data_IF_751635618474
#
_entry.id   IF_751635618474
#
_cell.length_a   1.000
_cell.length_b   1.000
_cell.length_c   1.000
_cell.angle_alpha   90.00
_cell.angle_beta   90.00
_cell.angle_gamma   90.00
#
_symmetry.space_group_name_H-M   'P 1'
#
loop_
_entity.id
_entity.type
_entity.pdbx_description
1 polymer ?
#
# COMPACT_ATOMS: atom_id res chain seq x y z
N UNK A 1 -10.98 0.27 -29.04
CA UNK A 1 -11.12 0.10 -27.46
C UNK A 1 -11.57 1.57 -27.03
N UNK A 2 -12.81 1.76 -26.73
CA UNK A 2 -13.13 2.94 -25.93
C UNK A 2 -12.46 3.18 -24.51
N UNK A 3 -12.03 4.39 -24.16
CA UNK A 3 -11.49 4.61 -22.76
C UNK A 3 -12.30 5.25 -22.27
N UNK A 4 -12.44 5.07 -20.98
CA UNK A 4 -13.01 5.98 -19.84
C UNK A 4 -12.73 6.38 -18.59
N UNK A 5 -12.41 8.05 -18.61
CA UNK A 5 -11.50 8.53 -17.82
C UNK A 5 -12.61 8.99 -16.75
N UNK A 6 -12.37 8.68 -15.47
CA UNK A 6 -13.38 9.25 -14.53
C UNK A 6 -13.25 10.66 -14.02
N UNK A 7 -13.84 11.40 -14.11
CA UNK A 7 -13.32 12.37 -13.13
C UNK A 7 -14.79 13.30 -12.83
N UNK A 8 -13.97 14.49 -11.45
CA UNK A 8 -14.78 15.04 -11.10
C UNK A 8 -15.75 16.58 -11.85
N UNK A 9 -17.30 16.20 -11.70
CA UNK A 9 -17.98 17.71 -11.94
C UNK A 9 -17.59 18.96 -12.02
N UNK A 10 -17.61 19.49 -12.97
CA UNK A 10 -16.93 21.30 -12.78
C UNK A 10 -18.12 21.84 -11.95
N UNK A 11 -18.93 21.26 -11.87
CA UNK A 11 -19.97 22.12 -10.78
C UNK A 11 -19.57 21.57 -9.28
N UNK A 12 -18.97 20.23 -9.56
CA UNK A 12 -18.42 20.10 -7.72
C UNK A 12 -17.20 21.12 -7.40
N UNK A 13 -16.58 21.14 -8.63
CA UNK A 13 -15.03 22.19 -8.24
C UNK A 13 -15.79 23.56 -8.17
N UNK A 14 -16.60 24.22 -9.06
CA UNK A 14 -17.13 25.43 -9.15
C UNK A 14 -17.22 25.49 -7.70
N UNK A 15 -18.37 25.16 -7.13
CA UNK A 15 -19.46 25.06 -5.89
C UNK A 15 -18.37 25.15 -4.42
N UNK A 16 -17.62 24.10 -4.46
CA UNK A 16 -16.78 23.72 -3.67
C UNK A 16 -15.73 23.62 -2.71
N UNK A 17 -14.89 23.45 -4.14
CA UNK A 17 -13.83 22.72 -3.67
C UNK A 17 -12.79 23.02 -4.63
N UNK A 18 -12.77 24.10 -5.22
CA UNK A 18 -11.43 24.55 -5.74
C UNK A 18 -10.28 24.13 -6.14
N UNK A 19 -10.03 23.50 -4.40
CA UNK A 19 -8.63 22.29 -4.19
C UNK A 19 -8.29 21.41 -5.28
N UNK A 20 -9.59 20.86 -5.60
CA UNK A 20 -9.64 20.13 -6.78
C UNK A 20 -9.20 19.89 -7.90
N UNK A 21 -9.61 21.34 -8.82
CA UNK A 21 -8.97 21.72 -9.77
C UNK A 21 -7.95 20.88 -10.55
N UNK A 22 -6.70 20.77 -9.90
CA UNK A 22 -5.68 19.98 -10.43
C UNK A 22 -5.84 18.62 -10.87
N UNK A 23 -7.12 17.82 -10.13
CA UNK A 23 -7.53 16.25 -10.17
C UNK A 23 -8.03 16.66 -11.97
N UNK A 24 -9.10 17.34 -11.82
CA UNK A 24 -9.73 17.55 -13.24
C UNK A 24 -8.67 17.88 -14.37
N UNK A 25 -7.75 19.07 -14.07
CA UNK A 25 -6.66 19.37 -15.18
C UNK A 25 -5.67 18.01 -15.35
N UNK A 26 -5.53 17.14 -14.63
CA UNK A 26 -4.76 16.02 -14.26
C UNK A 26 -5.65 14.93 -15.38
N UNK A 27 -6.80 14.75 -15.05
CA UNK A 27 -7.97 14.08 -15.93
C UNK A 27 -7.87 14.49 -17.74
N UNK A 28 -7.84 15.61 -17.48
CA UNK A 28 -8.42 16.11 -18.93
C UNK A 28 -6.86 15.83 -19.96
N UNK A 29 -5.89 16.22 -19.04
CA UNK A 29 -4.61 16.07 -20.23
C UNK A 29 -4.16 14.21 -20.12
N UNK A 30 -5.10 13.14 -18.99
CA UNK A 30 -4.50 12.32 -19.64
C UNK A 30 -5.44 12.07 -20.62
N UNK A 31 -6.76 12.19 -20.29
CA UNK A 31 -7.80 12.18 -21.73
C UNK A 31 -7.14 12.47 -23.20
N UNK A 32 -6.71 13.71 -22.94
CA UNK A 32 -5.66 13.98 -24.09
C UNK A 32 -4.63 12.97 -24.93
N UNK A 33 -3.85 12.76 -23.69
CA UNK A 33 -2.85 11.72 -23.59
C UNK A 33 -3.23 10.14 -24.50
N UNK A 34 -4.32 9.74 -24.04
CA UNK A 34 -4.96 8.29 -24.44
C UNK A 34 -5.68 8.70 -25.75
N UNK A 35 -6.41 9.50 -26.21
CA UNK A 35 -6.61 10.61 -27.80
C UNK A 35 -5.40 9.98 -28.73
N UNK A 36 -4.01 10.62 -28.37
CA UNK A 36 -3.26 10.32 -29.47
C UNK A 36 -2.60 9.01 -29.00
N UNK A 37 -3.06 8.27 -28.61
CA UNK A 37 -2.65 6.72 -28.71
C UNK A 37 -1.66 6.44 -27.83
N UNK A 38 -1.39 7.14 -26.43
CA UNK A 38 -1.10 6.53 -25.07
C UNK A 38 -2.17 5.61 -24.65
N UNK A 39 -1.22 4.23 -24.70
CA UNK A 39 -1.19 3.15 -23.83
C UNK A 39 -0.53 3.36 -22.40
N UNK A 40 -1.55 3.29 -21.33
CA UNK A 40 -0.99 2.96 -20.06
C UNK A 40 0.20 1.48 -19.68
N UNK A 41 1.20 1.48 -19.72
CA UNK A 41 2.43 0.33 -19.51
C UNK A 41 1.77 -0.71 -18.03
N UNK A 42 1.10 -0.31 -17.62
CA UNK A 42 0.20 -1.32 -16.37
C UNK A 42 0.07 -2.56 -16.92
N UNK A 43 0.89 -3.77 -16.17
CA UNK A 43 0.81 -4.67 -16.77
C UNK A 43 0.81 -5.78 -15.28
N UNK A 44 -0.61 -6.58 -15.13
CA UNK A 44 0.11 -7.55 -14.31
C UNK A 44 1.22 -8.55 -14.29
N UNK A 45 1.92 -8.24 -15.24
CA UNK A 45 2.79 -9.30 -15.33
C UNK A 45 4.00 -8.51 -14.60
N UNK A 46 4.81 -9.57 -12.89
CA UNK A 46 5.59 -8.93 -12.50
C UNK A 46 5.13 -8.97 -10.88
N UNK A 47 3.70 -9.12 -10.84
CA UNK A 47 3.04 -9.19 -9.44
C UNK A 47 2.93 -10.99 -9.13
N UNK A 48 4.18 -10.95 -7.70
CA UNK A 48 3.44 -12.06 -7.11
C UNK A 48 2.48 -11.85 -5.95
N UNK A 49 0.98 -12.00 -6.42
CA UNK A 49 0.56 -12.30 -5.16
C UNK A 49 -0.17 -13.18 -4.20
N UNK A 50 0.18 -14.51 -4.36
CA UNK A 50 0.38 -15.60 -3.29
C UNK A 50 1.31 -16.45 -3.34
N UNK A 51 2.33 -15.59 -3.16
CA UNK A 51 4.21 -16.54 -2.93
C UNK A 51 4.09 -17.54 -1.69
N UNK A 52 4.71 -18.66 -2.12
CA UNK A 52 5.53 -19.24 -1.02
C UNK A 52 6.77 -18.59 0.33
N UNK A 53 7.08 -18.99 0.81
CA UNK A 53 7.85 -18.31 1.93
C UNK A 53 9.15 -18.48 1.10
N UNK A 54 9.66 -19.24 0.21
CA UNK A 54 10.86 -19.18 -0.70
C UNK A 54 10.98 -18.30 -1.41
N UNK A 55 9.93 -18.13 -2.03
CA UNK A 55 9.47 -17.14 -3.06
C UNK A 55 9.81 -15.36 -2.60
N UNK A 56 8.99 -14.96 -1.25
CA UNK A 56 9.24 -14.18 -0.63
C UNK A 56 10.41 -13.96 -0.31
N UNK A 57 11.43 -14.85 0.28
CA UNK A 57 12.77 -14.54 0.89
C UNK A 57 13.39 -13.98 -0.53
N UNK A 58 13.38 -14.96 -1.81
CA UNK A 58 14.22 -14.64 -2.71
C UNK A 58 13.70 -13.29 -3.74
N UNK A 59 12.25 -13.26 -3.44
CA UNK A 59 12.10 -11.26 -3.96
C UNK A 59 12.72 -10.42 -3.34
N UNK A 60 12.26 -10.45 -1.67
CA UNK A 60 13.24 -9.25 -1.14
C UNK A 60 14.54 -9.55 -1.20
N UNK A 61 14.95 -10.49 -1.12
CA UNK A 61 16.63 -10.59 -2.07
C UNK A 61 17.25 -10.00 -2.86
N UNK A 62 15.98 -10.35 -4.47
CA UNK A 62 16.78 -9.17 -5.47
C UNK A 62 16.35 -7.91 -5.14
N UNK A 63 15.76 -7.23 -3.92
CA UNK A 63 15.17 -6.00 -3.86
C UNK A 63 16.41 -5.38 -3.41
N UNK A 64 17.61 -5.70 -3.16
CA UNK A 64 18.41 -4.89 -2.24
C UNK A 64 19.22 -3.98 -3.05
N UNK A 65 20.01 -3.08 -2.57
CA UNK A 65 20.19 -2.21 -3.78
C UNK A 65 19.34 -0.91 -4.06
N UNK A 66 17.92 -1.47 -4.25
CA UNK A 66 17.21 -0.76 -5.35
C UNK A 66 16.37 0.23 -4.21
N UNK A 67 15.25 1.17 -5.10
CA UNK A 67 14.39 1.81 -4.41
C UNK A 67 12.64 1.02 -4.31
N UNK A 68 12.54 1.07 -3.21
CA UNK A 68 11.84 0.01 -2.62
C UNK A 68 10.37 0.84 -2.34
N UNK A 69 9.36 0.46 -2.71
CA UNK A 69 8.24 0.91 -2.02
C UNK A 69 7.21 -0.19 -1.26
N UNK A 70 6.64 0.10 -0.31
CA UNK A 70 6.08 -0.33 0.54
C UNK A 70 4.61 -0.12 1.33
N UNK A 71 3.75 -0.78 1.21
CA UNK A 71 2.09 -0.24 1.64
C UNK A 71 2.01 -1.64 2.44
N UNK A 72 0.78 -1.29 3.47
CA UNK A 72 -0.11 -2.51 4.44
C UNK A 72 -1.27 -2.62 4.13
N UNK A 73 -1.68 -3.49 4.30
CA UNK A 73 -3.39 -3.65 4.22
C UNK A 73 -3.50 -4.35 5.44
N UNK A 74 -4.34 -3.97 6.23
CA UNK A 74 -5.00 -3.75 7.73
C UNK A 74 -6.32 -3.79 7.57
N UNK A 75 -6.87 -4.11 8.85
CA UNK A 75 -8.71 -3.99 9.18
C UNK A 75 -8.88 -3.61 9.53
N UNK A 76 -8.39 -2.30 10.18
CA UNK A 76 -8.94 -1.25 11.04
C UNK A 76 -8.18 0.14 10.59
N UNK A 77 -8.09 1.00 11.44
CA UNK A 77 -7.72 2.19 11.54
C UNK A 77 -6.81 2.49 12.83
N UNK A 78 -6.54 2.38 13.58
CA UNK A 78 -5.84 2.52 14.61
C UNK A 78 -4.26 1.27 14.84
N UNK A 79 -3.30 1.77 14.47
CA UNK A 79 -1.85 0.88 13.81
C UNK A 79 -1.88 0.25 14.84
N UNK A 80 -2.13 0.36 16.00
CA UNK A 80 -1.46 -0.42 17.02
C UNK A 80 -1.84 -1.81 17.22
N UNK A 81 -3.30 -1.71 17.07
CA UNK A 81 -4.78 -2.85 17.64
C UNK A 81 -5.47 -3.56 15.92
N UNK A 82 -4.72 -2.95 14.94
CA UNK A 82 -5.24 -3.83 13.77
C UNK A 82 -4.30 -4.83 13.43
N UNK A 83 -5.22 -5.68 12.75
CA UNK A 83 -4.51 -7.10 12.39
C UNK A 83 -3.64 -6.65 11.01
N UNK A 84 -3.05 -6.55 10.37
CA UNK A 84 -1.80 -6.28 8.68
C UNK A 84 -2.11 -7.77 8.42
N UNK A 85 -3.22 -7.50 7.26
CA UNK A 85 -3.39 -8.37 6.46
C UNK A 85 -2.24 -9.11 5.71
N UNK A 86 -1.18 -8.22 5.23
CA UNK A 86 -0.06 -8.36 3.74
C UNK A 86 0.57 -6.72 4.38
N UNK A 87 1.83 -7.08 3.76
CA UNK A 87 2.57 -5.98 2.91
C UNK A 87 2.83 -6.01 1.70
N UNK A 88 2.78 -5.45 0.74
CA UNK A 88 3.22 -5.25 -0.87
C UNK A 88 4.19 -4.44 -0.65
N UNK A 89 5.64 -4.77 -1.12
CA UNK A 89 6.65 -4.52 -1.79
C UNK A 89 6.85 -4.40 -3.83
N UNK A 90 7.62 -3.24 -4.24
CA UNK A 90 8.18 -2.91 -5.31
C UNK A 90 8.74 -2.52 -5.42
N UNK A 91 10.12 -2.56 -7.07
CA UNK A 91 10.89 -2.26 -6.82
C UNK A 91 11.16 -1.56 -8.34
N UNK A 92 10.02 -1.16 -8.72
CA UNK A 92 9.76 -0.20 -9.69
C UNK A 92 9.53 -1.41 -11.30
N UNK A 93 9.96 -2.43 -11.04
CA UNK A 93 9.43 -3.55 -12.08
C UNK A 93 8.89 -4.79 -11.58
N UNK A 94 9.28 -5.01 -10.65
CA UNK A 94 8.80 -6.37 -9.59
C UNK A 94 7.70 -6.08 -7.89
N UNK A 95 7.02 -6.76 -8.13
CA UNK A 95 5.71 -6.45 -7.16
C UNK A 95 5.73 -7.77 -6.48
N UNK A 96 5.80 -7.75 -4.93
CA UNK A 96 5.35 -9.01 -4.40
C UNK A 96 4.12 -8.12 -3.00
N UNK A 97 3.27 -9.04 -3.05
CA UNK A 97 2.43 -9.29 -2.09
C UNK A 97 3.06 -9.95 -0.94
N UNK A 98 3.32 -9.92 -0.11
CA UNK A 98 3.42 -10.53 1.07
C UNK A 98 2.05 -10.92 2.26
N UNK A 99 1.42 -11.90 2.31
CA UNK A 99 -0.20 -12.11 2.59
C UNK A 99 0.70 -12.79 4.27
N UNK A 100 0.23 -12.19 5.47
CA UNK A 100 0.06 -12.57 6.90
C UNK A 100 -1.16 -13.78 6.94
N UNK A 101 -2.43 -12.35 6.65
CA UNK A 101 -3.72 -13.69 6.71
C UNK A 101 -4.43 -13.45 5.28
N UNK A 102 -4.98 -14.78 5.53
CA UNK A 102 -6.18 -14.77 4.21
C UNK A 102 -7.49 -15.46 4.74
N UNK A 103 -8.12 -15.09 3.96
CA UNK A 103 -9.95 -15.86 4.10
C UNK A 103 -9.91 -16.80 2.80
N UNK A 104 -10.74 -18.08 3.33
CA UNK A 104 -10.98 -19.27 2.75
C UNK A 104 -12.52 -19.20 2.70
N UNK A 105 -12.99 -18.31 2.85
CA UNK A 105 -14.71 -18.04 2.29
C UNK A 105 -15.30 -18.49 4.13
N UNK A 106 -14.47 -18.80 4.85
CA UNK A 106 -15.29 -19.62 5.87
C UNK A 106 -15.61 -17.76 7.14
N UNK A 107 -17.13 -18.28 7.38
CA UNK A 107 -18.01 -16.69 8.47
C UNK A 107 -17.95 -17.28 9.63
N UNK A 108 -18.36 -16.54 10.67
CA UNK A 108 -18.54 -16.80 11.85
C UNK A 108 -19.81 -15.61 12.15
N UNK A 109 -21.03 -16.41 12.91
CA UNK A 109 -22.30 -14.96 13.33
C UNK A 109 -21.41 -14.47 14.70
N UNK A 110 -21.48 -13.22 14.34
CA UNK A 110 -21.39 -12.25 15.75
C UNK A 110 -21.79 -11.47 16.12
N UNK A 111 -22.45 -11.23 17.38
CA UNK A 111 -23.51 -10.34 17.56
C UNK A 111 -22.72 -9.07 18.22
N UNK A 112 -22.55 -8.52 17.43
CA UNK A 112 -22.09 -6.87 17.79
C UNK A 112 -22.98 -6.00 18.50
N UNK A 113 -22.11 -5.37 19.52
CA UNK A 113 -22.55 -4.58 21.14
C UNK A 113 -23.65 -3.37 19.91
N UNK A 114 -24.90 -3.34 20.45
CA UNK A 114 -26.32 -2.81 20.21
C UNK A 114 -26.66 -3.29 19.10
N UNK A 115 -26.29 -4.35 19.04
CA UNK A 115 -27.23 -5.67 17.41
C UNK A 115 -27.92 -6.66 18.19
N UNK A 116 -29.52 -6.52 17.95
CA UNK A 116 -29.97 -7.65 18.19
C UNK A 116 -29.70 -8.94 17.38
N UNK A 117 -29.58 -9.56 16.26
CA UNK A 117 -29.30 -10.00 15.11
C UNK A 117 -27.81 -10.08 14.90
N UNK A 118 -27.49 -11.31 14.67
CA UNK A 118 -25.72 -11.74 14.49
C UNK A 118 -25.42 -11.11 12.96
N UNK A 119 -24.10 -11.12 12.68
CA UNK A 119 -23.52 -10.46 11.37
C UNK A 119 -22.57 -11.50 11.16
N UNK A 120 -22.40 -12.34 10.10
CA UNK A 120 -21.72 -13.11 9.23
C UNK A 120 -20.02 -12.10 9.35
N UNK A 121 -19.49 -12.57 10.10
CA UNK A 121 -18.23 -12.18 9.65
C UNK A 121 -16.94 -13.33 9.12
N UNK A 122 -16.32 -13.31 8.26
CA UNK A 122 -15.19 -13.66 7.74
C UNK A 122 -14.06 -13.83 8.38
N UNK A 123 -13.96 -15.10 8.87
CA UNK A 123 -12.40 -15.51 9.72
C UNK A 123 -11.58 -15.70 8.93
N UNK A 124 -10.05 -14.66 9.30
CA UNK A 124 -8.94 -14.79 9.25
C UNK A 124 -8.33 -15.88 9.40
N UNK A 125 -7.31 -16.73 8.90
CA UNK A 125 -6.33 -17.94 8.89
C UNK A 125 -4.99 -17.27 8.21
N UNK A 126 -4.13 -17.85 9.44
CA UNK A 126 -2.80 -17.23 9.24
C UNK A 126 -1.96 -17.87 7.71
N UNK A 127 -1.16 -17.22 6.48
CA UNK A 127 -0.83 -17.67 5.12
C UNK A 127 -0.14 -18.81 5.59
N UNK A 128 0.88 -18.83 6.46
CA UNK A 128 2.37 -19.35 6.47
C UNK A 128 2.17 -19.94 7.87
N UNK A 129 2.75 -20.81 7.83
CA UNK A 129 2.99 -21.16 9.40
C UNK A 129 3.65 -20.66 10.31
N UNK A 130 3.88 -21.54 11.42
CA UNK A 130 4.87 -21.05 12.55
C UNK A 130 6.40 -20.36 12.09
N UNK A 131 7.25 -21.47 11.19
CA UNK A 131 8.32 -21.71 11.20
C UNK A 131 8.61 -20.58 9.33
N UNK A 132 8.02 -20.61 8.81
CA UNK A 132 7.71 -20.57 7.26
C UNK A 132 6.99 -18.46 7.46
N UNK A 133 6.65 -18.29 8.59
CA UNK A 133 6.10 -17.36 9.04
C UNK A 133 7.40 -15.92 10.12
N UNK A 134 8.36 -16.79 10.53
CA UNK A 134 9.36 -16.40 11.47
C UNK A 134 10.64 -15.89 10.20
N UNK A 135 10.95 -17.07 9.06
CA UNK A 135 11.27 -16.88 7.84
C UNK A 135 10.94 -15.84 7.20
N UNK A 136 9.86 -15.61 7.31
CA UNK A 136 9.32 -14.36 5.97
C UNK A 136 9.47 -13.00 6.57
N UNK A 137 9.30 -13.12 8.26
CA UNK A 137 9.47 -11.81 9.03
C UNK A 137 11.31 -11.52 8.85
N UNK A 138 12.06 -12.61 9.23
CA UNK A 138 13.02 -12.52 9.05
C UNK A 138 13.51 -11.41 7.98
N UNK A 139 13.27 -12.44 6.50
CA UNK A 139 13.87 -11.56 5.42
C UNK A 139 12.94 -10.07 5.26
N UNK A 140 11.36 -10.02 5.78
CA UNK A 140 10.99 -8.33 5.78
C UNK A 140 11.78 -7.53 6.28
N UNK A 141 12.60 -7.98 7.73
CA UNK A 141 13.51 -7.25 8.48
C UNK A 141 14.72 -6.71 7.67
N UNK A 142 15.36 -8.06 7.55
CA UNK A 142 16.56 -7.63 6.45
C UNK A 142 16.35 -6.69 5.41
N UNK A 143 15.32 -6.67 4.79
CA UNK A 143 14.96 -5.76 3.37
C UNK A 143 14.96 -4.44 4.10
N UNK A 144 14.31 -4.30 5.36
CA UNK A 144 13.96 -3.01 5.55
C UNK A 144 15.43 -2.28 6.62
N UNK A 145 16.33 -3.15 7.11
CA UNK A 145 17.17 -2.77 7.94
C UNK A 145 18.57 -2.76 6.89
N UNK A 146 18.11 -3.16 5.52
CA UNK A 146 19.41 -2.88 4.54
C UNK A 146 19.37 -1.44 4.39
N UNK A 147 20.78 -0.77 4.31
CA UNK A 147 21.20 0.64 4.20
C UNK A 147 21.88 1.01 2.85
N UNK A 148 21.68 -0.30 1.61
CA UNK A 148 21.46 0.03 0.74
C UNK A 148 20.11 0.01 -0.22
N UNK A 149 19.02 -0.39 0.49
CA UNK A 149 17.81 0.06 0.07
C UNK A 149 17.28 1.89 0.36
N UNK A 150 16.54 1.81 -0.46
CA UNK A 150 16.00 3.44 -0.66
C UNK A 150 14.54 2.70 -0.57
N UNK A 151 13.77 3.19 0.80
CA UNK A 151 12.17 2.79 1.33
C UNK A 151 11.54 4.10 0.96
N UNK A 152 10.57 3.78 0.11
CA UNK A 152 8.96 4.84 -0.28
C UNK A 152 8.30 4.03 0.59
N UNK A 153 7.38 4.93 0.77
CA UNK A 153 6.30 4.78 1.56
C UNK A 153 5.18 6.12 1.41
N UNK A 154 3.51 5.86 1.43
CA UNK A 154 2.97 7.09 1.74
C UNK A 154 2.45 7.06 3.06
N UNK A 155 2.51 7.95 3.84
CA UNK A 155 1.76 8.19 5.38
C UNK A 155 3.07 6.87 6.26
N UNK A 156 3.75 6.69 5.71
CA UNK A 156 4.67 5.32 6.12
C UNK A 156 4.84 5.42 7.56
N UNK A 157 4.09 6.46 8.83
CA UNK A 157 4.43 6.17 9.81
C UNK A 157 3.54 5.31 10.14
N UNK A 158 2.59 4.84 10.04
CA UNK A 158 0.80 3.79 9.94
C UNK A 158 1.50 2.26 9.66
N UNK A 159 2.31 1.96 8.76
CA UNK A 159 2.60 1.20 7.95
C UNK A 159 3.57 0.71 8.83
N UNK A 160 4.66 0.98 9.65
CA UNK A 160 5.79 1.20 10.90
C UNK A 160 5.14 0.67 11.97
N UNK A 161 3.91 1.86 12.27
CA UNK A 161 3.45 1.20 14.10
C UNK A 161 2.88 -0.13 13.57
N UNK A 162 1.98 -0.20 12.79
CA UNK A 162 1.53 -1.66 12.33
C UNK A 162 2.04 -2.92 11.92
N UNK A 163 3.04 -3.00 11.47
CA UNK A 163 4.04 -3.27 11.13
C UNK A 163 5.09 -3.95 12.45
N UNK A 164 5.47 -2.76 13.37
CA UNK A 164 5.65 -3.29 14.78
C UNK A 164 5.18 -3.56 15.35
N UNK A 165 3.86 -3.63 15.82
CA UNK A 165 2.94 -3.60 16.86
C UNK A 165 2.79 -5.03 16.87
N UNK A 166 2.24 -5.69 15.53
CA UNK A 166 2.07 -7.14 15.20
C UNK A 166 3.31 -8.03 14.52
N UNK A 167 4.19 -7.76 14.10
CA UNK A 167 5.21 -8.57 14.00
C UNK A 167 6.79 -8.31 14.68
N UNK A 168 6.40 -7.14 15.29
CA UNK A 168 8.05 -6.79 15.78
C UNK A 168 9.23 -6.01 14.65
N UNK A 169 8.71 -5.63 13.36
CA UNK A 169 9.54 -5.22 12.89
C UNK A 169 9.75 -3.61 13.02
N UNK A 170 11.57 -3.53 12.93
CA UNK A 170 11.62 -2.25 12.88
C UNK A 170 12.17 -1.52 11.45
N UNK A 171 11.23 -0.54 11.17
CA UNK A 171 11.43 -0.36 10.13
C UNK A 171 12.42 1.38 10.38
N UNK A 172 13.38 1.70 9.93
CA UNK A 172 14.27 2.67 10.39
C UNK A 172 13.57 4.28 9.61
N UNK A 173 13.93 5.45 10.02
CA UNK A 173 13.38 6.21 9.40
C UNK A 173 14.21 7.44 9.84
N UNK A 174 13.59 8.62 8.77
CA UNK A 174 14.59 10.19 9.03
C UNK A 174 16.51 9.66 9.58
N UNK A 175 16.64 10.30 10.29
CA UNK A 175 18.28 10.07 10.33
C UNK A 175 18.87 8.93 10.79
N UNK A 176 17.93 8.01 10.87
CA UNK A 176 18.50 6.26 11.28
C UNK A 176 18.56 6.03 9.63
N UNK A 177 17.45 6.45 8.73
CA UNK A 177 17.42 5.40 7.67
C UNK A 177 17.17 6.97 6.28
N UNK A 178 18.64 7.66 6.22
CA UNK A 178 18.50 8.64 5.00
C UNK A 178 17.52 8.61 3.64
N UNK A 179 17.54 7.09 3.36
CA UNK A 179 16.77 6.83 2.30
C UNK A 179 15.55 6.61 2.50
N UNK A 180 15.06 7.01 3.48
CA UNK A 180 13.63 6.64 3.72
C UNK A 180 12.41 8.06 3.29
N UNK A 181 12.17 7.51 2.42
CA UNK A 181 11.19 8.55 1.33
C UNK A 181 9.30 8.67 1.76
N UNK A 182 8.68 9.38 2.11
CA UNK A 182 7.44 9.47 1.86
C UNK A 182 6.47 10.96 1.60
N UNK A 183 6.04 10.11 0.74
CA UNK A 183 4.94 10.94 0.00
C UNK A 183 4.52 12.16 0.04
N UNK A 184 3.50 11.67 1.39
CA UNK A 184 2.62 12.39 1.87
C UNK A 184 3.32 13.89 2.14
N UNK A 185 4.56 13.49 3.06
CA UNK A 185 5.30 14.20 3.66
C UNK A 185 6.53 15.54 2.73
N UNK A 186 7.02 14.45 1.65
CA UNK A 186 7.56 15.53 0.52
C UNK A 186 6.36 16.23 -0.35
N UNK A 187 5.22 15.87 -0.66
CA UNK A 187 3.90 16.71 -1.25
C UNK A 187 3.53 17.90 -0.38
N UNK A 188 3.75 17.50 0.96
CA UNK A 188 3.15 18.95 2.02
C UNK A 188 4.47 19.66 1.99
N UNK A 189 5.36 19.39 1.49
CA UNK A 189 6.40 20.79 1.87
C UNK A 189 6.87 21.32 0.53
N UNK A 190 6.20 20.43 -0.84
CA UNK A 190 6.24 21.47 -2.04
C UNK A 190 5.01 21.44 -2.28
N UNK A 191 4.01 21.66 -1.99
CA UNK A 191 2.77 21.69 -2.21
C UNK A 191 1.42 21.83 -1.35
N UNK A 192 1.84 22.45 -0.01
CA UNK A 192 1.21 22.85 0.82
C UNK A 192 -0.50 22.85 1.24
N UNK A 193 -0.75 23.51 -0.09
CA UNK A 193 -2.40 24.27 -0.10
C UNK A 193 -3.26 23.31 -0.64
N UNK A 194 -2.42 21.93 -1.13
CA UNK A 194 -3.29 20.81 -2.12
C UNK A 194 -3.35 19.77 -1.01
N UNK A 195 -4.26 18.92 -0.77
CA UNK A 195 -4.87 17.59 -0.46
C UNK A 195 -3.52 16.49 -0.58
N UNK A 196 -3.08 15.58 0.05
CA UNK A 196 -2.10 14.90 0.35
C UNK A 196 -2.68 13.37 0.43
N UNK A 197 -3.70 12.90 0.28
CA UNK A 197 -4.04 11.84 0.30
C UNK A 197 -3.73 11.02 -1.12
N UNK A 198 -3.87 9.82 -1.22
CA UNK A 198 -3.04 8.92 -1.86
C UNK A 198 -3.89 9.37 -3.25
N UNK A 199 -5.01 9.18 -3.05
CA UNK A 199 -6.53 9.37 -4.32
C UNK A 199 -5.97 10.81 -5.48
N UNK A 200 -5.41 11.71 -4.22
CA UNK A 200 -4.97 12.87 -5.20
C UNK A 200 -3.66 13.04 -5.31
N UNK A 201 -2.96 12.45 -5.06
CA UNK A 201 -1.08 11.98 -5.44
C UNK A 201 -0.72 11.33 -6.71
N UNK A 202 -2.03 10.77 -6.95
CA UNK A 202 -1.76 9.43 -8.45
C UNK A 202 -2.72 9.56 -9.17
N UNK A 203 -3.79 11.14 -9.43
CA UNK A 203 -4.72 11.17 -10.45
C UNK A 203 -3.62 12.10 -11.48
#
# INVERSE_FOLDING_TARGET
MKWVVPTLPPSFILRSNQRFSGVVLHDLKRVVALSKGYKPSWTEDGFILKPSAKQVIQTLKSMKGKRVAYDIESDGRHPLVQDVRCVGFYDGEKGICVPFLYRDGTTVDVILSGRKRPVKRAVWKRYFDGAELKSVIAACQELFSDPSVSLETQNGQYDRMGLGAKYGLKIPCGADHPRHFDDILAHHVVASYFPHGLDFLTS
#
